data_IF_579918323606
#
_entry.id   IF_579918323606
#
_cell.length_a   1.000
_cell.length_b   1.000
_cell.length_c   1.000
_cell.angle_alpha   90.00
_cell.angle_beta   90.00
_cell.angle_gamma   90.00
#
_symmetry.space_group_name_H-M   'P 1'
#
loop_
_entity.id
_entity.type
_entity.pdbx_description
1 polymer ?
#
# COMPACT_ATOMS: atom_id res chain seq x y z
N UNK A 1 4.39 55.71 17.48
CA UNK A 1 3.09 56.26 16.95
C UNK A 1 1.71 55.84 16.65
N UNK A 2 1.01 55.90 17.48
CA UNK A 2 -0.42 55.09 16.84
C UNK A 2 -0.64 53.60 16.29
N UNK A 3 -1.25 52.62 16.57
CA UNK A 3 -2.16 52.15 17.34
C UNK A 3 -3.11 51.68 16.65
N UNK A 4 -3.77 50.57 15.98
CA UNK A 4 -5.27 49.80 16.21
C UNK A 4 -6.17 50.57 15.04
N UNK A 5 -6.62 50.06 14.24
CA UNK A 5 -7.64 48.21 14.59
C UNK A 5 -8.33 47.42 13.37
N UNK A 6 -8.42 46.35 12.92
CA UNK A 6 -9.18 45.06 13.95
C UNK A 6 -9.55 44.15 12.63
N UNK A 7 -9.78 42.98 13.76
CA UNK A 7 -10.60 41.72 12.85
C UNK A 7 -10.66 41.15 12.19
N UNK A 8 -10.31 39.54 11.59
CA UNK A 8 -10.56 38.78 11.35
C UNK A 8 -10.95 37.43 11.93
N UNK A 9 -11.76 36.76 12.67
CA UNK A 9 -11.59 35.83 13.52
C UNK A 9 -12.79 34.61 12.62
N UNK A 10 -12.12 33.86 12.02
CA UNK A 10 -12.80 32.72 11.74
C UNK A 10 -12.79 31.61 12.69
N UNK A 11 -14.04 31.32 13.51
CA UNK A 11 -14.01 30.41 14.47
C UNK A 11 -14.04 28.54 13.71
N UNK A 12 -13.22 28.03 13.86
CA UNK A 12 -13.31 26.65 13.70
C UNK A 12 -14.23 25.67 14.41
N UNK A 13 -15.55 25.49 13.83
CA UNK A 13 -16.38 24.31 14.92
C UNK A 13 -15.28 23.04 15.31
N UNK A 14 -15.94 22.71 16.37
CA UNK A 14 -15.39 21.44 16.90
C UNK A 14 -15.83 20.14 16.41
N UNK A 15 -14.93 18.74 16.50
CA UNK A 15 -15.56 17.69 16.95
C UNK A 15 -16.86 16.88 15.70
N UNK A 16 -15.90 16.23 14.92
CA UNK A 16 -16.32 15.06 13.99
C UNK A 16 -16.43 14.05 15.10
N UNK A 17 -17.85 13.87 15.76
CA UNK A 17 -17.75 12.61 16.44
C UNK A 17 -18.12 11.25 15.91
N UNK A 18 -17.75 10.47 16.39
CA UNK A 18 -17.52 9.04 15.43
C UNK A 18 -18.82 8.23 15.37
N UNK A 19 -19.25 7.50 14.75
CA UNK A 19 -20.71 6.73 14.00
C UNK A 19 -20.76 6.21 14.88
N UNK A 20 -21.54 6.00 16.08
CA UNK A 20 -21.63 5.50 16.38
C UNK A 20 -23.86 5.81 17.04
N UNK A 21 -24.32 5.80 15.76
CA UNK A 21 -25.76 5.82 15.60
C UNK A 21 -26.37 5.40 14.48
N UNK A 22 -25.93 4.01 14.20
CA UNK A 22 -26.89 3.44 13.47
C UNK A 22 -27.94 2.01 13.72
N UNK A 23 -28.07 2.26 14.99
CA UNK A 23 -28.76 1.06 15.83
C UNK A 23 -30.43 1.04 15.77
N UNK A 24 -31.16 2.19 16.11
CA UNK A 24 -32.11 2.97 16.20
C UNK A 24 -32.66 3.32 15.24
N UNK A 25 -32.94 3.29 13.68
CA UNK A 25 -33.34 3.23 12.72
C UNK A 25 -34.44 2.67 11.92
N UNK A 26 -34.10 1.13 12.25
CA UNK A 26 -34.86 0.05 11.59
C UNK A 26 -35.81 -0.71 12.09
N UNK A 27 -36.50 0.23 13.81
CA UNK A 27 -37.81 -0.64 14.37
C UNK A 27 -39.18 0.40 14.23
N UNK A 28 -39.24 1.56 13.35
CA UNK A 28 -40.63 1.72 12.70
C UNK A 28 -40.49 2.19 11.83
N UNK A 29 -41.32 1.18 11.01
CA UNK A 29 -42.05 1.34 10.08
C UNK A 29 -43.30 0.11 9.76
N UNK A 30 -44.35 -0.06 10.53
CA UNK A 30 -45.19 -0.65 10.32
C UNK A 30 -46.27 0.61 10.79
N UNK A 31 -47.20 0.92 9.78
CA UNK A 31 -48.62 1.23 9.66
C UNK A 31 -49.06 1.56 8.19
N UNK A 32 -50.40 0.95 7.65
CA UNK A 32 -51.29 2.13 6.89
C UNK A 32 -51.15 3.03 6.28
N UNK A 33 -51.92 3.10 4.79
CA UNK A 33 -52.38 2.05 3.87
C UNK A 33 -52.57 3.05 2.41
N UNK A 34 -53.68 2.36 1.76
CA UNK A 34 -54.33 3.28 0.46
C UNK A 34 -53.86 4.42 -0.63
N UNK A 35 -53.65 4.13 -1.26
CA UNK A 35 -54.78 4.97 -3.02
C UNK A 35 -54.52 3.82 -4.09
N UNK A 36 -55.86 4.66 -4.81
CA UNK A 36 -56.01 3.82 -5.62
C UNK A 36 -55.67 4.17 -6.92
N UNK A 37 -55.86 3.17 -8.39
CA UNK A 37 -56.33 3.59 -9.23
C UNK A 37 -55.59 5.26 -10.36
N UNK A 38 -55.04 4.72 -11.24
CA UNK A 38 -55.22 5.40 -12.59
C UNK A 38 -54.81 4.28 -14.02
N UNK A 39 -55.47 4.70 -14.66
CA UNK A 39 -54.63 3.79 -15.86
C UNK A 39 -53.65 4.87 -16.78
N UNK A 40 -52.76 3.94 -17.66
CA UNK A 40 -51.80 4.42 -18.52
C UNK A 40 -50.68 4.01 -19.49
N UNK A 41 -51.45 3.03 -20.09
CA UNK A 41 -51.28 2.27 -21.29
C UNK A 41 -50.87 3.77 -22.67
N UNK A 42 -49.83 3.96 -22.65
CA UNK A 42 -48.68 4.94 -23.33
C UNK A 42 -48.58 4.19 -24.19
N UNK A 43 -48.37 3.18 -25.68
CA UNK A 43 -47.56 3.06 -26.43
C UNK A 43 -46.64 4.20 -27.17
N UNK A 44 -45.34 4.52 -27.52
CA UNK A 44 -44.40 5.35 -28.41
C UNK A 44 -43.10 3.88 -28.66
N UNK A 45 -43.27 4.67 -29.79
CA UNK A 45 -42.50 3.76 -30.72
C UNK A 45 -41.18 4.58 -30.52
N UNK A 46 -39.82 4.43 -31.27
CA UNK A 46 -38.42 5.60 -32.38
C UNK A 46 -37.95 5.37 -30.65
N UNK A 47 -36.35 5.11 -31.62
CA UNK A 47 -35.92 4.31 -32.52
C UNK A 47 -35.05 4.13 -32.08
N UNK A 48 -34.43 2.89 -33.48
CA UNK A 48 -33.08 2.18 -33.67
C UNK A 48 -32.10 3.29 -33.96
N UNK A 49 -30.75 3.21 -32.87
CA UNK A 49 -29.47 3.70 -33.40
C UNK A 49 -28.03 2.66 -33.10
N UNK A 50 -27.37 2.66 -34.40
CA UNK A 50 -26.59 1.89 -33.64
C UNK A 50 -25.08 2.00 -33.17
N UNK A 51 -24.34 1.42 -31.81
CA UNK A 51 -22.86 1.32 -31.87
C UNK A 51 -22.24 -0.11 -32.03
N UNK A 52 -21.23 -0.31 -33.32
CA UNK A 52 -20.55 -1.52 -32.36
C UNK A 52 -19.46 -1.75 -31.68
N UNK A 53 -19.30 -2.52 -30.55
CA UNK A 53 -18.55 -2.62 -29.97
C UNK A 53 -17.63 -3.95 -30.80
N UNK A 54 -16.36 -3.18 -31.13
CA UNK A 54 -15.07 -4.04 -31.65
C UNK A 54 -14.27 -4.54 -30.54
N UNK A 55 -14.78 -6.23 -30.79
CA UNK A 55 -14.28 -7.46 -29.51
C UNK A 55 -12.78 -7.95 -30.14
N UNK A 56 -11.54 -7.33 -30.10
CA UNK A 56 -10.38 -8.06 -30.29
C UNK A 56 -10.53 -8.96 -28.97
N UNK A 57 -11.10 -10.33 -28.90
CA UNK A 57 -11.13 -11.79 -28.32
C UNK A 57 -9.33 -11.84 -28.72
N UNK A 58 -8.43 -11.66 -28.08
CA UNK A 58 -7.21 -12.71 -27.30
C UNK A 58 -7.27 -13.46 -26.75
N UNK A 59 -7.47 -14.73 -26.84
CA UNK A 59 -7.37 -15.55 -26.57
C UNK A 59 -5.97 -16.58 -25.94
N UNK A 60 -5.50 -15.96 -24.27
CA UNK A 60 -4.43 -16.73 -24.25
C UNK A 60 -5.22 -18.26 -23.74
N UNK A 61 -4.59 -19.15 -23.50
CA UNK A 61 -5.15 -20.50 -23.52
C UNK A 61 -4.23 -20.69 -21.91
N UNK A 62 -5.10 -21.22 -20.98
CA UNK A 62 -4.63 -21.59 -19.71
C UNK A 62 -3.50 -22.25 -19.22
N UNK A 63 -2.82 -23.09 -20.65
CA UNK A 63 -1.51 -23.89 -20.64
C UNK A 63 0.32 -23.23 -20.12
N UNK A 64 0.27 -22.19 -20.51
CA UNK A 64 1.33 -21.81 -19.94
C UNK A 64 1.83 -21.33 -18.96
N UNK A 65 1.31 -21.64 -17.90
CA UNK A 65 1.18 -20.74 -16.07
C UNK A 65 1.97 -21.87 -15.68
N UNK A 66 2.71 -23.23 -16.08
CA UNK A 66 3.37 -24.34 -15.64
C UNK A 66 4.20 -24.34 -15.25
N UNK A 67 5.24 -23.61 -15.81
CA UNK A 67 6.92 -23.85 -16.14
C UNK A 67 8.07 -22.54 -15.26
N UNK A 68 7.05 -22.24 -14.15
CA UNK A 68 8.06 -21.30 -13.43
C UNK A 68 8.27 -21.40 -11.79
N UNK A 69 8.07 -22.66 -11.28
CA UNK A 69 8.94 -22.66 -9.97
C UNK A 69 9.86 -23.73 -9.41
N UNK A 70 10.68 -23.76 -9.43
CA UNK A 70 11.82 -24.37 -8.62
C UNK A 70 11.49 -24.53 -6.90
N UNK A 71 11.78 -25.09 -5.97
CA UNK A 71 11.32 -25.10 -4.95
C UNK A 71 12.05 -24.26 -4.16
N UNK A 72 11.73 -23.63 -2.97
CA UNK A 72 12.18 -22.66 -2.25
C UNK A 72 12.59 -23.33 -0.89
N UNK A 73 13.99 -23.95 -0.95
CA UNK A 73 14.37 -24.33 0.30
C UNK A 73 15.94 -23.51 0.14
N UNK A 74 16.49 -23.39 0.97
CA UNK A 74 17.85 -22.37 1.46
C UNK A 74 17.87 -21.36 0.79
N UNK A 75 17.98 -20.17 1.52
CA UNK A 75 19.37 -18.82 1.45
C UNK A 75 19.25 -17.53 2.64
N UNK A 76 19.27 -18.10 3.60
CA UNK A 76 19.42 -17.14 4.52
C UNK A 76 20.75 -16.62 4.27
N UNK A 77 21.19 -16.01 3.65
CA UNK A 77 22.19 -15.30 3.67
C UNK A 77 22.16 -13.73 4.14
N UNK A 78 22.25 -13.33 5.47
CA UNK A 78 22.60 -12.21 6.19
C UNK A 78 24.00 -11.43 5.72
N UNK A 79 23.95 -10.62 5.02
CA UNK A 79 24.34 -9.60 4.98
C UNK A 79 24.75 -8.79 5.79
N UNK A 80 26.03 -9.38 6.40
CA UNK A 80 26.69 -8.47 7.40
C UNK A 80 27.89 -8.27 6.95
N UNK A 81 28.41 -7.19 6.25
CA UNK A 81 29.65 -6.54 5.90
C UNK A 81 30.92 -6.80 7.10
N UNK A 82 31.48 -8.16 6.60
CA UNK A 82 32.76 -8.17 7.67
C UNK A 82 33.70 -7.41 7.34
N UNK A 83 33.61 -6.28 8.40
CA UNK A 83 34.74 -5.11 8.37
C UNK A 83 36.14 -5.37 8.74
N UNK A 84 36.68 -6.23 7.97
CA UNK A 84 38.24 -6.57 7.85
C UNK A 84 39.14 -5.70 6.84
N UNK A 85 40.22 -5.05 7.94
CA UNK A 85 40.63 -4.07 7.84
C UNK A 85 41.95 -4.18 7.34
N UNK A 86 41.54 -3.92 5.29
CA UNK A 86 42.54 -3.77 4.70
C UNK A 86 42.48 -2.20 3.52
N UNK A 87 43.56 -0.73 4.70
CA UNK A 87 43.25 0.63 4.79
C UNK A 87 43.52 0.47 3.45
N UNK A 88 44.38 0.53 2.82
CA UNK A 88 44.47 0.93 1.21
C UNK A 88 43.99 0.99 0.11
N UNK A 89 42.60 -0.17 -0.29
CA UNK A 89 42.28 -0.67 -1.01
C UNK A 89 40.97 -0.06 -1.22
N UNK A 90 40.17 0.54 -0.16
CA UNK A 90 38.95 0.58 0.32
C UNK A 90 38.57 2.53 -0.72
N UNK A 91 39.89 3.09 -1.07
CA UNK A 91 39.71 4.42 -1.38
C UNK A 91 39.01 4.48 -3.20
N UNK A 92 39.11 3.66 -4.00
CA UNK A 92 38.89 3.67 -5.45
C UNK A 92 37.26 3.24 -5.85
N UNK A 93 37.21 2.30 -4.81
CA UNK A 93 36.01 1.40 -4.48
C UNK A 93 34.73 2.48 -4.75
N UNK A 94 35.12 3.58 -3.21
CA UNK A 94 34.31 4.46 -2.90
C UNK A 94 33.90 5.88 -3.90
N UNK A 95 34.83 4.85 -5.32
CA UNK A 95 35.07 6.92 -6.13
C UNK A 95 34.06 6.20 -7.38
N UNK A 96 33.43 4.99 -7.68
CA UNK A 96 32.29 4.43 -8.57
C UNK A 96 30.90 3.75 -8.10
N UNK A 97 30.45 4.76 -7.35
CA UNK A 97 29.21 3.97 -6.74
C UNK A 97 28.16 5.17 -6.77
N UNK A 98 26.99 4.42 -7.25
CA UNK A 98 25.71 5.27 -7.16
C UNK A 98 25.02 5.19 -6.21
N UNK A 99 24.55 6.42 -5.37
CA UNK A 99 24.15 5.84 -3.82
C UNK A 99 22.62 6.85 -3.93
N UNK A 100 21.66 5.99 -3.54
CA UNK A 100 20.71 6.82 -3.43
C UNK A 100 20.31 6.68 -2.04
N UNK A 101 19.11 8.25 -2.32
CA UNK A 101 18.61 8.07 -1.17
C UNK A 101 17.15 8.72 -1.63
N UNK A 102 16.01 8.01 -0.72
CA UNK A 102 14.73 7.90 -1.19
C UNK A 102 13.63 8.69 0.02
N UNK A 103 12.87 9.40 -0.21
CA UNK A 103 11.99 9.82 0.60
C UNK A 103 10.84 9.89 0.83
N UNK A 104 9.75 9.39 1.38
CA UNK A 104 8.39 8.80 0.79
C UNK A 104 7.59 10.12 1.57
N UNK A 105 6.63 11.03 0.69
CA UNK A 105 6.08 11.92 1.63
C UNK A 105 4.50 11.65 1.80
N UNK A 106 3.77 11.14 0.58
CA UNK A 106 2.62 10.64 0.62
C UNK A 106 2.64 9.22 -0.17
N UNK A 107 1.79 8.63 0.87
CA UNK A 107 0.94 7.03 -0.14
C UNK A 107 -0.30 7.30 0.10
N UNK A 108 -0.90 7.20 -1.68
CA UNK A 108 -2.25 7.41 -1.78
C UNK A 108 -3.05 5.97 -1.28
N UNK A 109 -4.56 5.92 -1.64
CA UNK A 109 -5.81 4.88 -1.33
C UNK A 109 -4.77 3.75 -2.26
N UNK A 110 -4.84 2.46 -1.90
CA UNK A 110 -4.41 1.57 -2.30
C UNK A 110 -5.79 0.97 -3.11
N UNK A 111 -5.74 0.92 -4.37
CA UNK A 111 -6.32 -0.18 -5.35
C UNK A 111 -6.31 -1.41 -5.35
N UNK A 112 -7.01 -2.08 -4.85
CA UNK A 112 -6.33 -3.65 -4.67
C UNK A 112 -7.03 -4.81 -5.99
N UNK A 113 -7.96 -3.66 -6.70
CA UNK A 113 -8.61 -4.94 -7.69
C UNK A 113 -7.63 -4.14 -8.56
N UNK A 114 -7.10 -3.18 -8.94
CA UNK A 114 -5.78 -2.82 -10.20
C UNK A 114 -4.30 -3.21 -9.82
N UNK A 115 -4.23 -3.55 -8.56
CA UNK A 115 -2.79 -4.01 -7.66
C UNK A 115 -2.09 -2.37 -7.72
N UNK A 116 -3.02 -1.51 -7.74
CA UNK A 116 -1.78 -0.46 -7.95
C UNK A 116 -1.76 0.73 -6.30
N UNK A 117 -1.23 2.13 -6.35
CA UNK A 117 -0.95 2.74 -5.47
C UNK A 117 -0.53 3.95 -5.67
N UNK A 118 -0.80 5.00 -5.02
CA UNK A 118 -0.43 6.59 -5.82
C UNK A 118 0.86 6.66 -4.52
N UNK A 119 1.75 6.95 -4.75
CA UNK A 119 2.96 7.16 -4.07
C UNK A 119 3.62 9.31 -4.42
N UNK A 120 4.09 9.46 -3.39
CA UNK A 120 4.89 10.59 -3.64
C UNK A 120 6.24 10.79 -2.68
N UNK A 121 7.23 10.76 -3.60
CA UNK A 121 8.31 10.65 -3.02
C UNK A 121 9.19 11.30 -3.37
N UNK A 122 11.08 11.75 -2.73
CA UNK A 122 12.07 12.24 -3.38
C UNK A 122 13.14 11.59 -3.35
N UNK A 123 13.61 11.55 -4.75
CA UNK A 123 14.75 10.19 -4.92
C UNK A 123 16.18 11.74 -4.93
N UNK A 124 16.64 11.62 -4.22
CA UNK A 124 18.08 12.18 -4.64
C UNK A 124 19.05 10.92 -4.36
N UNK A 125 20.29 11.10 -5.77
CA UNK A 125 21.46 10.23 -6.21
C UNK A 125 22.40 10.74 -5.80
N UNK A 126 23.46 10.38 -5.23
CA UNK A 126 25.08 10.30 -5.47
C UNK A 126 25.85 10.36 -6.27
N UNK A 127 26.97 10.75 -6.86
CA UNK A 127 27.89 10.04 -7.38
C UNK A 127 29.70 11.03 -7.38
N UNK A 128 30.50 10.46 -7.54
CA UNK A 128 31.63 10.83 -7.82
C UNK A 128 32.18 11.39 -9.61
N UNK A 129 31.92 12.14 -10.17
CA UNK A 129 32.27 12.48 -11.14
C UNK A 129 33.82 12.56 -11.29
N UNK A 130 34.52 11.71 -11.94
CA UNK A 130 36.21 12.28 -11.51
C UNK A 130 36.28 13.20 -12.59
N UNK A 131 36.05 13.75 -13.83
CA UNK A 131 36.23 15.13 -14.61
C UNK A 131 35.83 16.58 -13.78
N UNK A 132 34.74 16.58 -12.77
CA UNK A 132 34.71 17.43 -11.64
C UNK A 132 36.93 17.89 -11.12
N UNK A 133 37.09 16.66 -11.18
CA UNK A 133 38.45 17.32 -9.97
C UNK A 133 39.51 17.83 -10.72
N UNK A 134 39.71 17.36 -12.10
CA UNK A 134 40.66 17.36 -12.98
C UNK A 134 41.06 19.57 -13.49
N UNK A 135 40.02 20.29 -12.95
CA UNK A 135 40.13 21.38 -13.76
C UNK A 135 40.70 22.55 -12.50
N UNK A 136 40.87 22.32 -11.19
CA UNK A 136 40.92 23.02 -10.43
C UNK A 136 42.37 23.00 -9.94
N UNK A 137 42.96 22.33 -10.76
CA UNK A 137 44.76 21.52 -10.25
C UNK A 137 45.95 22.70 -10.51
N UNK A 138 45.76 24.11 -10.82
CA UNK A 138 46.53 24.69 -10.95
C UNK A 138 47.04 25.86 -10.02
N UNK A 139 46.06 26.11 -8.98
CA UNK A 139 46.45 27.34 -7.87
C UNK A 139 45.69 26.94 -6.66
N UNK A 140 44.56 26.09 -6.92
CA UNK A 140 43.36 26.42 -5.58
C UNK A 140 43.90 26.34 -3.67
N UNK A 141 44.89 25.58 -3.90
CA UNK A 141 45.29 24.88 -2.32
C UNK A 141 45.99 25.99 -1.62
N UNK A 142 46.25 27.06 -2.36
CA UNK A 142 46.42 28.56 -0.97
C UNK A 142 45.45 29.29 -0.64
N UNK A 143 44.32 28.68 -1.37
CA UNK A 143 43.91 30.12 -1.19
C UNK A 143 42.55 29.94 -0.18
N UNK A 144 42.24 28.46 0.26
CA UNK A 144 41.45 27.64 0.74
C UNK A 144 41.85 27.98 2.43
N UNK A 145 43.52 27.66 2.84
CA UNK A 145 43.38 28.23 4.35
C UNK A 145 43.54 29.74 4.03
N UNK A 146 43.50 30.75 3.37
CA UNK A 146 43.02 32.39 3.97
C UNK A 146 41.68 32.80 4.08
N UNK A 147 40.56 31.96 3.52
CA UNK A 147 39.27 32.47 3.79
C UNK A 147 38.67 32.50 4.89
N UNK A 148 39.27 31.24 6.24
CA UNK A 148 39.01 30.86 7.14
C UNK A 148 39.16 32.58 8.66
N UNK A 149 39.43 33.56 8.20
CA UNK A 149 39.72 34.69 8.73
C UNK A 149 38.94 35.79 8.45
N UNK A 150 37.88 36.27 7.38
CA UNK A 150 37.34 37.52 6.84
C UNK A 150 35.77 37.13 6.71
N UNK A 151 35.14 37.47 7.68
CA UNK A 151 33.56 37.55 7.84
C UNK A 151 33.00 38.50 6.77
N UNK A 152 33.72 39.45 5.99
CA UNK A 152 33.34 39.97 4.74
C UNK A 152 32.61 39.12 3.53
N UNK A 153 31.20 38.91 4.20
CA UNK A 153 30.59 38.15 2.96
C UNK A 153 30.87 38.73 1.47
N UNK A 154 31.53 38.06 0.93
CA UNK A 154 32.19 38.03 -0.60
C UNK A 154 31.17 37.12 -1.26
N UNK A 155 30.28 38.46 -2.47
CA UNK A 155 29.56 37.43 -2.95
C UNK A 155 29.94 36.82 -4.10
N UNK A 156 31.18 35.58 -3.58
CA UNK A 156 32.22 34.83 -4.58
C UNK A 156 31.23 34.32 -5.42
N UNK A 157 31.48 34.05 -6.83
CA UNK A 157 30.30 33.62 -7.88
C UNK A 157 29.37 32.76 -7.43
N UNK A 158 28.24 32.74 -7.12
CA UNK A 158 27.71 31.34 -7.08
C UNK A 158 27.55 30.71 -8.25
N UNK A 159 27.94 29.58 -8.77
CA UNK A 159 27.82 28.92 -9.64
C UNK A 159 26.10 27.86 -9.42
N UNK A 160 25.34 27.83 -10.24
CA UNK A 160 24.31 26.86 -10.29
C UNK A 160 24.15 25.78 -11.08
N UNK A 161 23.63 24.54 -11.15
CA UNK A 161 23.31 23.36 -12.44
C UNK A 161 22.33 23.60 -12.50
N UNK A 162 22.16 23.43 -13.56
CA UNK A 162 20.43 23.39 -14.40
C UNK A 162 20.86 21.58 -15.63
N UNK A 163 19.58 21.56 -15.15
CA UNK A 163 19.51 20.26 -16.21
C UNK A 163 19.10 20.47 -17.53
N UNK A 164 20.03 20.43 -18.96
CA UNK A 164 19.82 20.52 -20.35
C UNK A 164 19.21 18.90 -20.60
N UNK A 165 18.11 18.88 -20.63
CA UNK A 165 17.14 17.55 -20.84
C UNK A 165 17.04 16.55 -19.82
N UNK A 166 17.55 15.18 -20.01
CA UNK A 166 17.34 13.98 -18.91
C UNK A 166 18.81 13.65 -18.18
N UNK A 167 19.57 13.84 -18.76
CA UNK A 167 20.68 13.18 -18.89
C UNK A 167 22.24 13.92 -18.40
N UNK A 168 22.03 15.17 -18.72
CA UNK A 168 23.07 16.30 -18.37
C UNK A 168 22.47 17.10 -17.70
N UNK A 169 23.89 18.11 -17.09
CA UNK A 169 23.61 19.55 -16.18
C UNK A 169 24.68 20.15 -17.06
N UNK A 170 24.34 21.49 -16.72
CA UNK A 170 25.10 22.66 -17.00
C UNK A 170 25.71 23.16 -15.44
N UNK A 171 26.82 24.03 -15.88
CA UNK A 171 27.02 24.45 -15.17
C UNK A 171 26.66 26.30 -15.37
N UNK A 172 25.91 27.05 -14.93
CA UNK A 172 25.44 28.30 -15.29
C UNK A 172 26.22 29.35 -14.27
N UNK A 173 27.03 30.31 -14.10
CA UNK A 173 27.72 31.14 -13.30
C UNK A 173 27.05 32.42 -13.34
N UNK A 174 26.18 32.58 -11.81
CA UNK A 174 25.53 33.83 -11.82
C UNK A 174 26.20 34.93 -11.82
N UNK A 175 25.95 35.77 -13.15
CA UNK A 175 26.77 37.18 -13.02
C UNK A 175 27.68 37.33 -14.56
N UNK A 176 27.70 36.22 -15.46
CA UNK A 176 28.41 36.64 -16.33
C UNK A 176 27.65 36.59 -17.64
N UNK A 177 26.96 37.44 -18.43
CA UNK A 177 26.22 37.25 -19.21
C UNK A 177 26.98 37.19 -20.69
N UNK A 178 28.36 36.69 -21.06
CA UNK A 178 29.02 36.51 -22.26
C UNK A 178 29.58 35.15 -22.23
N UNK A 179 28.73 33.95 -23.52
CA UNK A 179 28.83 33.27 -24.28
C UNK A 179 29.98 31.79 -23.48
N UNK A 180 30.09 31.44 -22.32
CA UNK A 180 30.75 30.72 -21.52
C UNK A 180 30.51 29.53 -21.94
N UNK A 181 30.99 28.07 -22.64
CA UNK A 181 30.47 27.43 -22.47
C UNK A 181 30.51 26.83 -20.87
N UNK A 182 29.63 26.68 -20.49
CA UNK A 182 29.02 26.09 -19.25
C UNK A 182 29.64 24.71 -19.08
N UNK A 183 30.54 24.16 -18.03
CA UNK A 183 30.50 23.17 -17.67
C UNK A 183 30.01 21.97 -17.75
N UNK A 184 29.48 20.92 -18.44
CA UNK A 184 28.77 20.04 -18.85
C UNK A 184 28.97 18.58 -17.43
N UNK A 185 28.47 18.11 -16.94
CA UNK A 185 28.48 17.14 -16.03
C UNK A 185 27.54 15.99 -16.77
N UNK A 186 27.61 14.75 -16.56
CA UNK A 186 26.46 13.57 -16.73
C UNK A 186 26.12 13.36 -15.72
N UNK A 187 24.09 13.26 -15.64
CA UNK A 187 23.72 12.75 -14.89
C UNK A 187 23.09 11.14 -14.86
N UNK A 188 23.35 10.39 -14.17
CA UNK A 188 22.88 8.76 -14.01
C UNK A 188 21.30 8.86 -14.30
N UNK A 189 20.94 8.16 -15.26
CA UNK A 189 19.53 7.67 -16.12
C UNK A 189 18.85 7.35 -14.88
N UNK A 190 18.07 7.83 -13.93
CA UNK A 190 17.07 7.19 -12.94
C UNK A 190 15.64 6.32 -13.77
N UNK A 191 15.50 5.29 -13.55
CA UNK A 191 14.33 4.33 -14.05
C UNK A 191 13.45 3.96 -12.74
N UNK A 192 12.09 4.09 -12.97
CA UNK A 192 10.84 3.71 -11.83
C UNK A 192 10.33 3.09 -12.36
N UNK A 193 10.65 1.42 -11.87
CA UNK A 193 10.29 0.65 -13.04
C UNK A 193 9.10 -0.43 -12.72
N UNK A 194 8.56 0.05 -11.52
CA UNK A 194 7.07 -0.35 -11.09
C UNK A 194 6.15 0.57 -11.28
N UNK A 195 6.55 2.19 -12.36
CA UNK A 195 5.09 2.54 -12.63
C UNK A 195 4.69 2.58 -13.57
N UNK A 196 3.34 3.32 -13.34
CA UNK A 196 2.14 2.79 -14.45
C UNK A 196 2.49 4.39 -15.17
N UNK A 197 2.24 5.45 -14.31
CA UNK A 197 2.44 6.56 -14.84
C UNK A 197 3.58 7.18 -13.24
N UNK A 198 4.16 8.72 -14.22
CA UNK A 198 4.61 9.11 -12.97
C UNK A 198 4.56 10.72 -13.80
N UNK A 199 4.89 11.32 -12.60
CA UNK A 199 4.35 12.96 -12.81
C UNK A 199 5.85 13.60 -11.89
N UNK A 200 7.00 14.82 -12.88
CA UNK A 200 7.74 15.29 -11.93
C UNK A 200 7.37 16.87 -11.24
N UNK A 201 7.57 16.86 -9.69
CA UNK A 201 6.83 17.88 -9.45
C UNK A 201 8.22 19.17 -8.93
N UNK A 202 8.21 20.56 -9.75
CA UNK A 202 9.12 21.07 -9.74
C UNK A 202 10.31 20.84 -10.94
N UNK A 203 11.29 21.23 -10.71
CA UNK A 203 12.60 20.98 -11.24
C UNK A 203 13.74 20.36 -11.01
N UNK A 204 14.29 19.75 -11.46
CA UNK A 204 15.15 18.44 -10.68
C UNK A 204 16.29 19.25 -10.42
N UNK A 205 16.76 19.31 -9.30
CA UNK A 205 17.76 20.07 -8.34
C UNK A 205 19.14 19.16 -8.88
N UNK A 206 20.43 19.94 -9.21
CA UNK A 206 21.39 19.42 -8.81
C UNK A 206 22.41 20.10 -8.72
N UNK A 207 23.75 19.81 -7.96
CA UNK A 207 24.56 20.65 -7.16
C UNK A 207 25.99 19.66 -7.04
N UNK A 208 26.87 20.66 -6.90
CA UNK A 208 28.42 20.27 -6.91
C UNK A 208 28.46 20.04 -5.25
N UNK A 209 28.34 19.32 -4.58
CA UNK A 209 28.47 19.29 -2.59
C UNK A 209 30.10 19.23 -2.47
N UNK A 210 30.91 18.52 -3.09
CA UNK A 210 32.24 18.70 -2.48
C UNK A 210 33.12 18.47 -3.91
N UNK A 211 33.46 20.15 -3.82
CA UNK A 211 34.75 19.93 -5.15
C UNK A 211 36.12 19.31 -5.06
N UNK A 212 36.64 18.70 -3.74
CA UNK A 212 37.98 17.94 -4.02
C UNK A 212 37.44 16.53 -4.45
N UNK A 213 36.18 15.92 -4.03
CA UNK A 213 36.45 15.07 -4.34
C UNK A 213 35.32 14.20 -5.79
N UNK A 214 34.57 15.38 -5.93
CA UNK A 214 33.82 15.36 -7.18
C UNK A 214 32.25 15.03 -6.71
N UNK A 215 31.67 15.27 -5.67
CA UNK A 215 30.76 14.28 -5.40
C UNK A 215 29.20 15.33 -5.65
N UNK A 216 28.85 14.82 -6.73
CA UNK A 216 27.73 14.82 -7.27
C UNK A 216 26.78 15.13 -6.60
N UNK A 217 25.18 16.12 -6.51
CA UNK A 217 24.02 15.50 -6.17
C UNK A 217 23.15 15.83 -7.18
N UNK A 218 21.82 14.91 -7.39
CA UNK A 218 20.89 14.88 -8.16
C UNK A 218 19.58 14.84 -7.68
N UNK A 219 18.73 15.69 -7.31
CA UNK A 219 17.22 15.35 -6.74
C UNK A 219 16.15 15.74 -7.22
N UNK A 220 15.13 15.19 -7.25
CA UNK A 220 13.79 14.83 -7.96
C UNK A 220 12.85 14.77 -7.19
N UNK A 221 11.69 15.20 -7.17
CA UNK A 221 10.64 14.57 -6.55
C UNK A 221 9.45 14.77 -7.54
N UNK A 222 9.11 13.17 -7.27
CA UNK A 222 7.84 12.59 -8.13
C UNK A 222 6.62 12.47 -7.73
N UNK A 223 5.67 12.07 -8.23
CA UNK A 223 4.04 11.44 -7.70
C UNK A 223 4.23 10.61 -9.03
N UNK A 224 4.29 9.33 -8.71
CA UNK A 224 3.58 8.19 -9.61
C UNK A 224 2.38 7.35 -8.99
N UNK A 225 1.68 6.39 -9.78
CA UNK A 225 1.25 5.03 -9.98
C UNK A 225 1.60 4.36 -9.66
N UNK A 226 2.03 3.03 -8.88
CA UNK A 226 2.95 2.29 -8.95
C UNK A 226 2.11 1.37 -8.97
N UNK A 227 2.71 -0.10 -9.65
CA UNK A 227 2.27 -1.33 -9.70
C UNK A 227 2.42 -1.93 -8.78
N UNK A 228 1.67 -3.00 -8.24
CA UNK A 228 1.71 -3.80 -6.97
C UNK A 228 1.73 -5.20 -7.41
N UNK A 229 2.30 -6.51 -7.74
CA UNK A 229 1.87 -7.52 -7.88
C UNK A 229 1.63 -8.33 -6.74
N UNK A 230 2.03 -8.08 -5.52
CA UNK A 230 1.71 -8.90 -4.70
C UNK A 230 0.34 -8.94 -3.94
N UNK A 231 -0.23 -7.54 -4.08
CA UNK A 231 -1.55 -7.52 -3.33
C UNK A 231 -3.22 -8.91 -3.16
N UNK A 232 -3.11 -9.28 -2.12
CA UNK A 232 -3.38 -10.72 -1.77
C UNK A 232 -4.61 -10.45 -0.85
N UNK A 233 -6.04 -10.18 -1.12
CA UNK A 233 -6.83 -10.27 -0.11
C UNK A 233 -7.73 -11.47 0.01
N UNK A 234 -7.26 -12.64 -0.07
CA UNK A 234 -7.73 -13.82 0.71
C UNK A 234 -8.05 -14.19 2.15
N UNK A 235 -7.06 -13.45 2.85
CA UNK A 235 -7.54 -13.35 4.32
C UNK A 235 -7.91 -11.88 4.78
N UNK A 236 -8.32 -10.93 4.19
CA UNK A 236 -9.19 -9.95 4.70
C UNK A 236 -10.41 -10.57 5.43
N UNK A 237 -10.76 -9.60 6.83
CA UNK A 237 -10.02 -8.00 6.61
C UNK A 237 -8.12 -8.37 7.51
N UNK A 238 -8.12 -9.34 7.77
CA UNK A 238 -6.34 -9.44 8.64
C UNK A 238 -5.36 -9.82 7.54
N UNK A 239 -5.35 -9.01 6.18
CA UNK A 239 -4.13 -9.11 5.38
C UNK A 239 -3.65 -8.16 5.59
N UNK A 240 -2.02 -8.52 5.07
CA UNK A 240 -1.16 -7.42 5.18
C UNK A 240 -0.30 -7.09 3.86
N UNK A 241 0.37 -6.64 3.43
CA UNK A 241 1.11 -5.84 2.26
C UNK A 241 2.56 -5.45 2.02
N UNK A 242 2.96 -5.51 1.15
CA UNK A 242 4.52 -4.44 1.17
C UNK A 242 3.69 -3.92 -0.15
N UNK A 243 3.98 -2.52 0.16
CA UNK A 243 3.93 -1.40 -1.28
C UNK A 243 5.21 -1.41 -1.15
N UNK A 244 5.44 -1.44 -2.52
CA UNK A 244 7.10 -1.50 -3.14
C UNK A 244 7.10 -0.26 -4.31
N UNK A 245 8.43 0.57 -4.25
CA UNK A 245 8.84 1.03 -4.82
C UNK A 245 10.31 0.93 -5.53
N UNK A 246 10.44 0.47 -6.69
CA UNK A 246 11.44 0.39 -7.40
C UNK A 246 11.94 1.43 -8.62
N UNK A 247 13.52 1.17 -8.27
CA UNK A 247 14.55 2.37 -9.15
C UNK A 247 15.66 1.28 -9.61
N UNK A 248 15.93 1.87 -10.99
CA UNK A 248 16.93 1.27 -11.68
C UNK A 248 17.54 2.19 -12.12
N UNK A 249 19.01 1.91 -12.80
CA UNK A 249 19.19 2.95 -13.66
C UNK A 249 19.85 1.62 -14.99
N UNK A 250 19.05 1.78 -16.23
CA UNK A 250 19.01 0.73 -17.35
C UNK A 250 19.57 1.15 -18.35
N UNK A 251 19.54 2.59 -18.67
CA UNK A 251 20.58 3.13 -20.20
C UNK A 251 22.11 3.13 -19.76
N UNK A 252 22.43 3.18 -20.54
CA UNK A 252 24.15 3.04 -20.52
C UNK A 252 24.77 2.23 -19.35
N UNK A 253 24.30 1.19 -19.38
CA UNK A 253 24.71 0.11 -18.01
C UNK A 253 25.45 -1.06 -18.57
N UNK A 254 25.51 -0.88 -20.03
CA UNK A 254 26.81 -2.05 -20.81
C UNK A 254 27.82 -2.07 -20.41
N UNK A 255 28.88 -3.09 -21.03
CA UNK A 255 30.25 -2.72 -20.61
C UNK A 255 30.89 -1.77 -21.71
N UNK A 256 31.61 -1.16 -21.27
CA UNK A 256 32.29 0.40 -21.75
C UNK A 256 31.79 1.11 -22.25
N UNK A 257 30.59 1.40 -21.19
CA UNK A 257 29.26 2.51 -21.23
C UNK A 257 29.50 3.57 -20.24
N UNK A 258 28.96 4.53 -20.20
CA UNK A 258 29.19 5.99 -19.09
C UNK A 258 28.68 5.18 -17.82
N UNK A 259 27.86 4.59 -17.31
CA UNK A 259 27.02 3.63 -16.33
C UNK A 259 27.19 2.44 -16.32
N UNK A 260 28.24 1.74 -16.89
CA UNK A 260 29.00 0.59 -17.01
C UNK A 260 28.47 -0.22 -15.24
N UNK A 261 27.75 -1.24 -15.01
CA UNK A 261 27.48 -1.90 -14.29
C UNK A 261 28.93 -2.68 -13.43
N UNK A 262 29.39 -3.16 -14.69
CA UNK A 262 31.04 -3.58 -13.71
C UNK A 262 31.97 -1.84 -13.18
N UNK A 263 31.94 -1.17 -13.26
CA UNK A 263 32.15 0.02 -13.11
C UNK A 263 31.65 0.69 -11.63
N UNK A 264 30.32 1.01 -12.29
CA UNK A 264 29.71 1.47 -10.96
C UNK A 264 28.64 0.76 -10.53
N UNK A 265 28.56 0.39 -9.22
CA UNK A 265 28.11 -0.27 -8.26
C UNK A 265 26.56 0.74 -7.43
N UNK A 266 25.96 0.29 -7.50
CA UNK A 266 24.42 1.16 -7.01
C UNK A 266 24.90 0.34 -5.40
N UNK A 267 24.66 1.44 -4.36
CA UNK A 267 25.09 1.67 -3.28
C UNK A 267 23.48 2.19 -2.51
N UNK A 268 23.20 2.72 -1.11
CA UNK A 268 22.41 3.31 -0.78
C UNK A 268 23.33 4.86 0.04
N UNK A 269 22.74 6.05 0.37
CA UNK A 269 23.39 6.94 0.43
C UNK A 269 23.50 6.87 2.01
N UNK A 270 24.95 7.33 2.07
CA UNK A 270 25.82 7.32 3.86
C UNK A 270 25.72 8.71 4.02
N UNK A 271 26.14 8.42 5.72
CA UNK A 271 26.22 10.17 6.49
C UNK A 271 27.37 10.84 6.00
N UNK A 272 28.60 10.25 5.05
CA UNK A 272 29.36 11.24 3.93
C UNK A 272 28.55 12.43 3.18
N UNK A 273 27.70 11.88 2.32
CA UNK A 273 26.93 11.97 1.56
C UNK A 273 25.76 13.25 1.82
N UNK A 274 25.98 13.39 2.77
CA UNK A 274 24.42 13.70 3.58
C UNK A 274 25.17 15.64 3.93
N UNK A 275 26.18 15.94 4.41
CA UNK A 275 27.32 16.55 4.68
C UNK A 275 26.74 16.95 6.17
N UNK A 276 26.42 16.32 6.94
CA UNK A 276 25.79 16.53 8.05
C UNK A 276 24.64 17.08 8.77
N UNK A 277 23.85 17.31 7.02
CA UNK A 277 22.31 17.86 7.24
C UNK A 277 20.80 17.19 7.36
N UNK A 278 21.29 16.18 7.83
CA UNK A 278 20.07 15.44 8.64
C UNK A 278 20.05 13.58 9.08
N UNK A 279 19.73 13.33 10.42
CA UNK A 279 19.21 12.51 11.00
C UNK A 279 19.35 10.57 10.43
N UNK A 280 18.97 10.73 8.72
CA UNK A 280 18.95 9.67 8.59
C UNK A 280 19.96 9.40 7.21
N UNK A 281 20.71 8.67 6.81
CA UNK A 281 21.37 8.51 5.46
C UNK A 281 20.64 8.11 4.33
N UNK A 282 19.49 6.99 4.43
CA UNK A 282 19.58 6.49 2.98
C UNK A 282 17.58 6.67 2.77
N UNK A 283 16.76 7.16 3.92
CA UNK A 283 15.45 7.78 3.40
C UNK A 283 14.42 7.67 5.02
N UNK A 284 13.35 7.96 4.85
CA UNK A 284 12.84 8.44 5.51
C UNK A 284 11.32 8.24 4.80
N UNK A 285 10.05 7.99 5.85
CA UNK A 285 9.12 8.22 5.41
C UNK A 285 8.46 9.35 6.31
N UNK A 286 7.97 10.64 5.79
CA UNK A 286 7.81 12.18 6.51
C UNK A 286 7.05 11.45 7.63
N UNK A 287 7.12 12.42 8.50
CA UNK A 287 6.71 11.95 9.75
C UNK A 287 4.87 12.29 9.70
N UNK A 288 3.69 12.11 10.03
CA UNK A 288 2.47 11.63 9.42
C UNK A 288 1.84 11.57 8.32
N UNK A 289 3.01 10.84 7.56
CA UNK A 289 1.78 10.28 6.35
C UNK A 289 1.00 8.99 7.08
N UNK A 290 -0.01 8.78 6.45
CA UNK A 290 -1.47 8.32 6.79
C UNK A 290 -1.29 6.98 5.11
N UNK A 291 -1.36 6.16 5.03
CA UNK A 291 -1.94 5.32 3.89
C UNK A 291 -3.31 4.80 4.37
N UNK A 292 -4.26 5.45 3.47
CA UNK A 292 -5.61 5.45 3.62
C UNK A 292 -5.76 3.42 3.79
N UNK A 293 -7.00 3.17 4.54
CA UNK A 293 -7.14 1.99 5.13
C UNK A 293 -5.75 1.16 5.77
N UNK A 294 -5.18 1.39 5.92
CA UNK A 294 -4.16 0.72 6.64
C UNK A 294 -3.09 1.55 7.44
N UNK A 295 -2.75 0.77 8.38
CA UNK A 295 -1.62 1.41 9.59
C UNK A 295 0.08 0.44 8.92
N UNK A 296 0.86 0.94 9.72
CA UNK A 296 2.02 0.44 9.51
C UNK A 296 2.62 0.64 10.80
N UNK A 297 3.79 0.15 10.64
CA UNK A 297 5.07 0.05 11.85
C UNK A 297 5.95 1.04 12.00
N UNK A 298 5.93 1.92 12.42
CA UNK A 298 6.17 3.20 13.02
C UNK A 298 8.14 3.14 12.77
N UNK A 299 8.33 2.41 13.84
CA UNK A 299 9.60 1.85 14.17
C UNK A 299 10.64 0.90 13.28
N UNK A 300 9.90 0.33 12.60
CA UNK A 300 10.68 -0.54 11.39
C UNK A 300 10.72 0.89 10.10
N UNK A 301 9.63 1.50 9.80
CA UNK A 301 9.73 2.57 8.71
C UNK A 301 9.27 1.85 7.26
N UNK A 302 10.92 1.69 6.48
CA UNK A 302 10.93 1.41 4.93
C UNK A 302 12.17 0.44 4.88
N UNK A 303 12.12 -0.63 4.73
CA UNK A 303 12.90 -1.57 4.13
C UNK A 303 13.78 -0.99 2.77
N UNK A 304 14.94 -1.38 2.61
CA UNK A 304 15.69 -1.21 1.45
C UNK A 304 16.39 -2.63 1.14
N UNK A 305 16.47 -2.70 -0.15
CA UNK A 305 16.85 -3.82 -0.67
C UNK A 305 17.22 -4.08 -2.42
N UNK A 306 18.57 -4.08 -2.34
CA UNK A 306 18.87 -4.69 -4.25
C UNK A 306 18.83 -6.04 -4.22
N UNK A 307 17.52 -5.82 -5.47
CA UNK A 307 16.80 -7.21 -5.83
C UNK A 307 17.52 -7.30 -7.49
N UNK A 308 17.98 -8.64 -7.92
CA UNK A 308 17.95 -8.63 -9.56
C UNK A 308 16.29 -8.05 -10.23
N UNK A 309 16.77 -8.12 -11.24
CA UNK A 309 15.52 -8.03 -12.42
C UNK A 309 15.68 -8.96 -13.13
N UNK A 310 14.50 -9.27 -13.13
CA UNK A 310 13.84 -10.56 -13.66
C UNK A 310 13.74 -10.73 -15.77
N UNK A 311 14.41 -9.79 -15.74
CA UNK A 311 14.11 -8.89 -16.84
C UNK A 311 15.64 -8.08 -17.37
N UNK A 312 15.78 -8.06 -18.58
CA UNK A 312 17.37 -7.72 -18.86
C UNK A 312 18.19 -7.77 -20.22
N UNK A 313 18.67 -7.31 -20.50
CA UNK A 313 19.75 -7.57 -21.80
C UNK A 313 20.87 -8.58 -21.62
N UNK A 314 21.17 -9.06 -20.54
CA UNK A 314 22.14 -9.72 -20.10
C UNK A 314 21.85 -11.22 -19.82
N UNK A 315 21.50 -11.79 -20.80
CA UNK A 315 21.56 -13.52 -21.06
C UNK A 315 22.73 -14.26 -20.26
N UNK A 316 23.93 -13.82 -19.69
CA UNK A 316 25.40 -14.36 -19.46
C UNK A 316 25.82 -14.16 -17.75
N UNK A 317 24.91 -14.04 -16.74
CA UNK A 317 25.16 -14.50 -15.41
C UNK A 317 25.57 -13.49 -14.61
N UNK A 318 25.58 -11.68 -15.16
CA UNK A 318 25.45 -10.81 -14.03
C UNK A 318 24.29 -10.37 -14.56
N UNK A 319 23.23 -10.38 -13.31
CA UNK A 319 22.14 -9.85 -13.45
C UNK A 319 21.68 -8.16 -13.04
N UNK A 320 21.41 -7.37 -14.07
CA UNK A 320 20.78 -6.34 -13.57
C UNK A 320 20.11 -5.91 -12.02
N UNK A 321 20.48 -5.28 -11.14
CA UNK A 321 20.12 -5.09 -9.95
C UNK A 321 19.25 -3.42 -10.00
N UNK A 322 18.28 -3.93 -9.34
CA UNK A 322 17.47 -2.35 -8.98
C UNK A 322 17.30 -2.43 -7.70
N UNK A 323 17.27 -1.23 -6.69
CA UNK A 323 16.88 -0.63 -5.34
C UNK A 323 15.51 -0.84 -5.59
N UNK A 324 14.57 -1.84 -4.77
CA UNK A 324 13.59 -2.05 -4.11
C UNK A 324 13.12 -1.18 -2.74
N UNK A 325 12.72 -0.55 -2.46
CA UNK A 325 12.11 0.32 -1.36
C UNK A 325 10.68 -0.38 -0.78
N UNK A 326 10.69 -0.97 0.44
CA UNK A 326 9.56 -1.24 0.88
C UNK A 326 8.81 -0.91 1.90
N UNK A 327 7.07 -0.96 2.10
CA UNK A 327 6.88 -0.25 3.30
C UNK A 327 5.95 -1.24 3.41
N UNK A 328 5.86 -2.58 4.64
CA UNK A 328 4.72 -3.17 5.00
C UNK A 328 3.62 -2.19 5.92
N UNK A 329 2.58 -2.73 5.19
CA UNK A 329 1.17 -1.99 5.83
C UNK A 329 0.63 -2.87 6.00
N UNK A 330 -0.34 -3.04 7.57
CA UNK A 330 -1.18 -3.87 7.64
C UNK A 330 -3.18 -3.23 7.14
N UNK A 331 -3.69 -3.88 6.98
CA UNK A 331 -5.16 -3.98 6.70
C UNK A 331 -6.12 -2.71 8.05
N UNK A 332 -6.81 -1.99 7.68
CA UNK A 332 -7.32 -1.50 9.33
C UNK A 332 -8.71 -2.43 9.37
N UNK A 333 -8.61 -3.47 10.33
CA UNK A 333 -9.86 -4.73 10.58
C UNK A 333 -10.66 -3.98 11.53
N UNK A 334 -10.22 -3.14 12.28
CA UNK A 334 -11.59 -1.99 13.33
C UNK A 334 -12.56 -2.03 13.64
N UNK A 335 -13.47 -1.75 11.83
CA UNK A 335 -14.50 -1.71 11.84
C UNK A 335 -15.11 -3.08 11.46
N UNK A 336 -14.41 -4.35 11.34
CA UNK A 336 -15.08 -5.59 11.27
C UNK A 336 -15.02 -6.34 12.30
N UNK A 337 -13.95 -6.22 12.81
CA UNK A 337 -13.84 -6.92 14.35
C UNK A 337 -14.76 -6.39 15.49
N UNK A 338 -15.03 -5.12 15.61
CA UNK A 338 -15.45 -4.24 16.37
C UNK A 338 -16.93 -4.13 16.12
N UNK A 339 -17.65 -4.15 14.70
CA UNK A 339 -19.30 -4.08 14.81
C UNK A 339 -19.57 -5.13 14.07
N UNK A 340 -18.81 -5.77 12.96
CA UNK A 340 -19.90 -6.70 11.97
C UNK A 340 -19.80 -8.23 12.74
N UNK A 341 -18.54 -8.75 13.23
CA UNK A 341 -18.47 -9.75 13.93
C UNK A 341 -19.19 -10.13 15.14
N UNK A 342 -19.27 -9.16 16.00
CA UNK A 342 -20.08 -9.08 17.65
C UNK A 342 -21.85 -9.22 17.39
N UNK A 343 -22.15 -8.68 15.84
CA UNK A 343 -23.38 -8.46 15.92
C UNK A 343 -23.66 -9.84 15.14
N UNK A 344 -22.56 -10.43 14.03
CA UNK A 344 -23.20 -11.72 13.80
C UNK A 344 -23.22 -13.29 14.85
N UNK A 345 -22.13 -12.92 15.81
CA UNK A 345 -22.34 -13.26 17.12
C UNK A 345 -23.36 -13.73 17.91
N UNK A 346 -23.82 -12.18 17.90
CA UNK A 346 -24.85 -12.10 18.95
C UNK A 346 -26.24 -12.70 18.62
N UNK A 347 -26.34 -12.37 16.85
CA UNK A 347 -27.68 -13.25 16.11
C UNK A 347 -27.75 -14.65 16.45
N UNK A 348 -26.25 -14.77 16.15
CA UNK A 348 -25.81 -16.72 16.33
C UNK A 348 -26.73 -17.14 17.65
N UNK A 349 -26.18 -16.76 18.63
CA UNK A 349 -26.16 -16.77 20.16
C UNK A 349 -28.15 -16.74 20.21
N UNK A 350 -28.72 -16.00 19.88
CA UNK A 350 -30.24 -15.36 19.77
C UNK A 350 -30.81 -16.30 18.74
N UNK A 351 -30.13 -16.87 18.09
CA UNK A 351 -30.94 -17.94 17.00
C UNK A 351 -30.84 -19.59 18.04
N UNK A 352 -29.85 -19.57 18.40
CA UNK A 352 -29.45 -21.01 19.51
C UNK A 352 -29.95 -20.77 20.59
N UNK A 353 -30.83 -19.67 21.23
CA UNK A 353 -31.75 -19.85 22.12
C UNK A 353 -33.18 -19.87 22.05
N UNK A 354 -33.58 -19.75 21.00
CA UNK A 354 -35.07 -20.56 19.84
C UNK A 354 -34.98 -21.51 20.21
N UNK A 355 -34.01 -22.43 20.09
CA UNK A 355 -33.65 -23.74 20.16
C UNK A 355 -34.79 -24.53 21.61
N UNK A 356 -34.21 -23.56 22.44
CA UNK A 356 -35.30 -23.76 24.06
C UNK A 356 -36.20 -23.36 23.81
N UNK A 357 -37.33 -22.94 22.84
CA UNK A 357 -39.16 -23.12 22.71
C UNK A 357 -39.35 -24.26 22.32
N UNK A 358 -40.37 -24.64 22.76
CA UNK A 358 -41.08 -26.05 23.04
C UNK A 358 -41.36 -26.23 21.03
N UNK A 359 -41.34 -27.46 20.62
CA UNK A 359 -41.38 -27.85 19.53
C UNK A 359 -42.66 -27.72 19.11
N UNK A 360 -44.17 -27.60 19.84
CA UNK A 360 -45.62 -27.05 19.45
C UNK A 360 -45.36 -25.79 19.04
N UNK A 361 -44.40 -24.81 19.47
CA UNK A 361 -44.66 -23.52 18.89
C UNK A 361 -43.77 -22.73 18.01
N UNK A 362 -43.77 -24.31 16.97
CA UNK A 362 -42.75 -24.28 15.66
C UNK A 362 -43.03 -23.18 14.69
N UNK A 363 -43.84 -22.62 14.62
CA UNK A 363 -44.20 -21.19 13.77
C UNK A 363 -44.10 -19.93 14.79
N UNK A 364 -43.91 -19.80 15.67
CA UNK A 364 -43.22 -18.69 16.49
C UNK A 364 -41.54 -19.16 16.44
N UNK A 365 -41.19 -20.28 16.66
CA UNK A 365 -39.33 -20.79 16.24
C UNK A 365 -39.34 -20.39 14.58
N UNK A 366 -39.62 -20.63 14.21
CA UNK A 366 -39.50 -21.28 12.41
C UNK A 366 -39.37 -19.38 12.39
N UNK A 367 -40.69 -18.63 12.82
CA UNK A 367 -40.55 -17.29 12.19
C UNK A 367 -39.67 -16.51 12.68
N UNK A 368 -39.05 -16.57 14.32
CA UNK A 368 -37.94 -15.60 14.38
C UNK A 368 -36.77 -16.09 13.85
N UNK A 369 -36.30 -17.37 13.61
CA UNK A 369 -35.16 -17.90 12.75
C UNK A 369 -34.90 -17.35 11.41
N UNK A 370 -35.99 -17.36 10.55
CA UNK A 370 -36.26 -16.68 9.52
C UNK A 370 -36.02 -14.90 9.26
N UNK A 371 -36.34 -14.69 10.44
CA UNK A 371 -36.56 -12.77 10.79
C UNK A 371 -34.89 -12.43 11.18
N UNK A 372 -34.26 -13.40 11.67
CA UNK A 372 -32.49 -13.27 11.96
C UNK A 372 -31.87 -13.64 10.14
N UNK A 373 -32.31 -14.89 9.73
CA UNK A 373 -31.93 -14.51 8.21
C UNK A 373 -31.49 -14.12 7.82
N UNK A 374 -32.99 -13.44 7.35
CA UNK A 374 -33.28 -11.74 6.93
C UNK A 374 -32.65 -10.96 7.23
N UNK A 375 -32.33 -10.69 8.52
CA UNK A 375 -31.27 -9.66 9.05
C UNK A 375 -30.00 -10.01 8.71
N UNK A 376 -29.54 -11.45 8.35
CA UNK A 376 -27.99 -11.79 7.84
C UNK A 376 -28.06 -11.26 6.73
N UNK A 377 -28.92 -11.65 6.11
CA UNK A 377 -28.78 -11.68 4.24
C UNK A 377 -28.65 -10.12 4.25
N UNK A 378 -29.62 -9.09 5.47
CA UNK A 378 -29.08 -7.46 4.70
C UNK A 378 -27.93 -7.02 5.03
N UNK A 379 -27.41 -7.66 6.41
CA UNK A 379 -25.70 -7.44 7.07
C UNK A 379 -25.07 -7.72 6.01
N UNK A 380 -25.12 -8.80 5.17
CA UNK A 380 -24.31 -9.00 4.12
C UNK A 380 -24.12 -8.63 3.00
N UNK A 381 -25.40 -8.15 2.36
CA UNK A 381 -25.48 -7.34 1.33
C UNK A 381 -24.52 -6.03 1.22
N UNK A 382 -25.06 -5.13 2.96
CA UNK A 382 -24.02 -4.55 3.19
C UNK A 382 -22.94 -4.39 3.01
N UNK A 383 -22.40 -5.76 3.87
CA UNK A 383 -20.73 -6.01 4.13
C UNK A 383 -20.24 -6.16 2.37
N UNK A 384 -20.70 -7.09 1.48
CA UNK A 384 -20.48 -7.22 0.48
C UNK A 384 -20.18 -6.41 -0.24
N UNK A 385 -21.01 -5.18 -0.18
CA UNK A 385 -20.82 -3.56 -0.94
C UNK A 385 -19.67 -3.00 -0.62
N UNK A 386 -18.69 -3.11 0.64
CA UNK A 386 -17.57 -2.77 1.21
C UNK A 386 -16.74 -3.99 0.77
N UNK A 387 -16.97 -4.85 0.42
CA UNK A 387 -15.79 -6.21 -0.32
C UNK A 387 -14.60 -6.01 -1.72
N UNK A 388 -13.70 -6.24 -1.28
CA UNK A 388 -12.70 -6.08 -2.89
C UNK A 388 -13.39 -6.78 -3.62
N UNK A 389 -14.25 -6.68 -4.63
CA UNK A 389 -14.43 -7.78 -6.07
C UNK A 389 -13.33 -8.32 -6.31
N UNK A 390 -13.19 -9.71 -5.93
CA UNK A 390 -11.68 -10.43 -6.83
C UNK A 390 -12.85 -11.46 -7.34
N UNK A 391 -11.95 -12.19 -8.31
CA UNK A 391 -12.28 -13.68 -9.01
C UNK A 391 -12.43 -14.86 -7.79
N UNK A 392 -11.47 -14.91 -6.38
CA UNK A 392 -11.58 -15.82 -5.72
C UNK A 392 -12.55 -15.58 -4.51
N UNK A 393 -12.47 -16.24 -3.45
CA UNK A 393 -13.21 -16.61 -2.30
C UNK A 393 -12.62 -15.63 -1.19
N UNK A 394 -12.92 -15.10 -0.47
CA UNK A 394 -12.32 -14.11 0.48
C UNK A 394 -12.45 -14.32 1.55
N UNK A 395 -11.75 -14.52 2.82
CA UNK A 395 -12.15 -15.37 4.37
C UNK A 395 -13.38 -14.66 5.01
N UNK A 396 -13.54 -13.54 4.78
CA UNK A 396 -14.59 -12.85 5.30
C UNK A 396 -15.99 -13.38 4.23
N UNK A 397 -15.60 -13.52 3.25
CA UNK A 397 -16.83 -14.38 2.56
C UNK A 397 -17.39 -15.41 2.88
N UNK A 398 -15.97 -16.56 2.99
CA UNK A 398 -16.02 -17.97 3.87
C UNK A 398 -16.79 -17.73 5.35
N UNK A 399 -16.77 -16.64 5.98
CA UNK A 399 -17.06 -16.21 7.12
C UNK A 399 -18.79 -16.27 7.40
N UNK A 400 -18.75 -15.56 6.68
CA UNK A 400 -20.75 -14.85 6.25
C UNK A 400 -21.17 -16.39 5.78
N UNK A 401 -20.70 -16.69 4.67
CA UNK A 401 -21.49 -17.88 4.35
C UNK A 401 -21.28 -18.96 5.37
N UNK A 402 -20.68 -18.61 6.49
CA UNK A 402 -20.64 -19.83 7.33
C UNK A 402 -21.67 -19.71 8.46
N UNK A 403 -21.66 -18.59 8.72
CA UNK A 403 -22.84 -17.83 9.69
C UNK A 403 -24.52 -18.35 8.95
N UNK A 404 -24.34 -17.98 7.60
CA UNK A 404 -25.83 -17.93 7.05
C UNK A 404 -25.99 -19.35 6.98
N UNK A 405 -25.50 -20.51 6.48
CA UNK A 405 -25.64 -21.34 6.57
C UNK A 405 -25.69 -22.34 7.64
N UNK A 406 -25.34 -21.80 8.80
CA UNK A 406 -25.58 -22.57 10.42
C UNK A 406 -27.47 -21.75 10.41
N UNK A 407 -27.50 -20.82 10.27
CA UNK A 407 -29.08 -20.52 10.34
C UNK A 407 -30.02 -21.11 9.52
N UNK A 408 -29.69 -21.78 8.65
CA UNK A 408 -29.96 -22.43 7.35
C UNK A 408 -30.56 -23.58 8.07
N UNK A 409 -29.31 -24.43 8.57
CA UNK A 409 -29.37 -25.33 8.98
C UNK A 409 -30.07 -25.73 10.51
N UNK A 410 -30.27 -24.63 10.85
CA UNK A 410 -31.26 -24.74 12.05
C UNK A 410 -32.45 -24.41 12.18
N UNK A 411 -32.83 -23.75 11.04
CA UNK A 411 -34.35 -23.40 10.23
C UNK A 411 -35.34 -24.39 10.15
N UNK A 412 -33.97 -25.27 9.38
CA UNK A 412 -34.53 -26.31 8.45
C UNK A 412 -34.48 -27.81 9.34
N UNK A 413 -33.97 -27.99 10.54
CA UNK A 413 -34.01 -28.65 11.94
C UNK A 413 -35.32 -28.13 12.64
N UNK A 414 -35.64 -27.00 13.00
CA UNK A 414 -36.82 -26.82 13.73
C UNK A 414 -38.12 -27.18 12.44
N UNK A 415 -38.03 -27.40 11.32
CA UNK A 415 -39.04 -27.66 10.69
C UNK A 415 -39.15 -29.23 10.90
N UNK A 416 -38.01 -29.77 10.59
CA UNK A 416 -37.84 -31.03 10.81
C UNK A 416 -38.38 -31.64 11.80
N UNK A 417 -38.06 -31.31 13.03
CA UNK A 417 -38.28 -31.64 14.49
C UNK A 417 -40.07 -31.47 14.77
N UNK A 418 -40.66 -30.28 14.51
CA UNK A 418 -41.91 -30.39 14.02
C UNK A 418 -42.60 -31.10 13.01
N UNK A 419 -42.37 -31.25 12.06
CA UNK A 419 -42.65 -33.14 10.99
C UNK A 419 -42.72 -34.26 11.68
N UNK A 420 -41.76 -34.21 12.55
CA UNK A 420 -41.30 -35.72 13.79
C UNK A 420 -42.12 -35.57 14.86
N UNK A 421 -42.44 -34.81 15.42
CA UNK A 421 -43.64 -34.66 16.74
C UNK A 421 -45.10 -34.58 16.12
N UNK A 422 -45.31 -34.05 14.95
CA UNK A 422 -46.69 -34.04 13.93
C UNK A 422 -47.02 -34.86 13.43
N UNK A 423 -46.18 -35.98 12.78
CA UNK A 423 -46.55 -37.13 11.80
C UNK A 423 -45.55 -38.44 12.27
N UNK A 424 -44.58 -38.90 13.39
CA UNK A 424 -44.21 -39.66 13.44
C UNK A 424 -43.90 -40.36 15.31
N UNK A 425 -45.08 -39.84 15.92
CA UNK A 425 -45.37 -39.86 17.30
C UNK A 425 -44.31 -39.59 17.96
N UNK A 426 -43.44 -38.65 17.69
CA UNK A 426 -41.75 -38.35 18.46
C UNK A 426 -42.21 -37.71 19.99
N UNK A 427 -41.75 -37.88 20.69
CA UNK A 427 -41.93 -37.28 22.07
C UNK A 427 -41.17 -35.90 22.23
N UNK A 428 -41.89 -35.42 22.88
CA UNK A 428 -41.23 -33.94 23.60
C UNK A 428 -39.93 -34.04 24.04
N UNK A 429 -39.47 -34.99 24.40
CA UNK A 429 -38.15 -35.48 25.41
C UNK A 429 -37.04 -35.46 24.17
N UNK A 430 -37.86 -36.32 23.05
CA UNK A 430 -36.43 -36.46 21.61
C UNK A 430 -35.85 -35.25 21.21
N UNK A 431 -37.27 -34.37 20.95
CA UNK A 431 -37.43 -33.23 20.30
C UNK A 431 -36.14 -32.41 21.01
N UNK A 432 -36.56 -32.01 22.47
CA UNK A 432 -36.15 -31.50 23.40
C UNK A 432 -34.12 -32.29 23.28
N UNK A 433 -33.84 -33.08 23.05
CA UNK A 433 -32.40 -33.96 23.17
C UNK A 433 -31.81 -33.60 21.80
N UNK A 434 -32.64 -33.61 20.72
CA UNK A 434 -32.04 -32.99 19.63
C UNK A 434 -31.69 -31.43 19.32
N UNK A 435 -32.56 -30.60 19.84
CA UNK A 435 -32.79 -29.40 19.48
C UNK A 435 -31.06 -28.63 20.81
N UNK A 436 -30.73 -30.22 22.01
CA UNK A 436 -30.16 -29.71 23.17
C UNK A 436 -28.32 -29.88 21.97
N UNK A 437 -28.40 -31.16 21.03
CA UNK A 437 -26.99 -31.54 20.50
C UNK A 437 -26.99 -30.69 19.46
N UNK A 438 -27.78 -30.09 18.66
CA UNK A 438 -27.76 -28.70 17.92
C UNK A 438 -26.91 -27.38 18.26
N UNK A 439 -28.41 -27.06 19.47
CA UNK A 439 -27.45 -26.07 20.15
C UNK A 439 -25.80 -25.90 20.42
N UNK A 440 -25.32 -27.35 20.87
CA UNK A 440 -23.96 -27.41 21.52
C UNK A 440 -23.49 -27.45 20.13
N UNK A 441 -23.74 -27.91 19.26
CA UNK A 441 -22.59 -27.91 17.77
C UNK A 441 -23.23 -26.91 16.73
N UNK A 442 -24.21 -26.11 17.31
CA UNK A 442 -23.77 -24.17 16.76
C UNK A 442 -22.66 -23.70 17.54
N UNK A 443 -23.04 -23.74 19.01
CA UNK A 443 -22.18 -23.00 19.61
C UNK A 443 -20.25 -23.36 19.43
N UNK A 444 -20.32 -24.88 19.38
CA UNK A 444 -18.93 -25.46 18.82
C UNK A 444 -18.64 -24.29 17.70
N UNK A 445 -19.71 -24.51 16.44
CA UNK A 445 -19.52 -24.07 15.02
C UNK A 445 -19.11 -22.31 15.11
N UNK A 446 -19.74 -21.86 16.38
CA UNK A 446 -19.40 -20.32 16.86
C UNK A 446 -17.99 -20.02 16.97
N UNK A 447 -17.60 -21.11 18.02
CA UNK A 447 -15.74 -21.08 18.51
C UNK A 447 -15.21 -21.43 17.58
N UNK A 448 -15.33 -22.21 16.76
CA UNK A 448 -14.34 -22.66 15.87
C UNK A 448 -14.26 -21.12 14.60
N UNK A 449 -15.43 -21.47 14.16
CA UNK A 449 -15.34 -19.57 13.10
C UNK A 449 -14.68 -18.48 13.64
N UNK A 450 -14.87 -18.51 15.14
CA UNK A 450 -14.20 -17.32 15.91
C UNK A 450 -12.78 -17.61 15.79
N UNK A 451 -12.57 -18.85 15.96
CA UNK A 451 -10.54 -19.44 16.15
C UNK A 451 -10.12 -18.93 14.79
N UNK A 452 -10.81 -19.59 13.76
CA UNK A 452 -10.14 -19.41 12.57
C UNK A 452 -10.44 -17.55 11.89
N UNK A 453 -11.12 -17.19 12.09
CA UNK A 453 -11.29 -15.60 12.30
C UNK A 453 -10.33 -15.13 12.74
N UNK A 454 -10.02 -15.26 14.14
CA UNK A 454 -8.96 -14.79 14.97
C UNK A 454 -7.27 -14.86 14.86
N UNK A 455 -6.99 -16.50 14.09
CA UNK A 455 -5.92 -16.93 13.83
C UNK A 455 -4.99 -16.42 13.15
N UNK A 456 -5.62 -15.54 11.94
CA UNK A 456 -4.61 -14.88 11.02
C UNK A 456 -4.57 -13.00 11.35
N UNK A 457 -4.80 -12.67 12.66
CA UNK A 457 -4.51 -11.41 13.20
C UNK A 457 -3.28 -10.93 14.25
N UNK A 458 -2.03 -10.83 12.92
CA UNK A 458 -0.76 -10.73 12.85
C UNK A 458 -0.76 -8.75 12.78
N UNK A 459 -1.73 -8.29 14.23
CA UNK A 459 -1.51 -7.15 14.19
C UNK A 459 -0.14 -6.57 14.81
N UNK A 460 0.49 -5.47 14.89
CA UNK A 460 1.25 -4.71 15.65
C UNK A 460 0.58 -4.65 16.83
N UNK A 461 1.02 -5.78 18.22
CA UNK A 461 0.42 -5.53 19.42
C UNK A 461 0.74 -4.03 19.60
N UNK A 462 -0.30 -3.41 20.13
CA UNK A 462 -0.45 -2.03 20.60
C UNK A 462 0.50 -1.73 22.03
N UNK A 463 1.71 -1.99 21.99
CA UNK A 463 2.61 -1.90 23.22
C UNK A 463 2.59 -0.68 23.85
N UNK A 464 1.97 0.68 23.51
CA UNK A 464 1.84 1.96 23.77
C UNK A 464 0.53 2.18 24.23
N UNK A 465 -0.21 1.32 25.27
CA UNK A 465 -1.18 1.37 26.28
C UNK A 465 -0.70 1.12 27.44
#
# INVERSE_FOLDING_TARGET
MFRRDSFFTRKSPRGEQGPSFLFNRMLSAHNLADLESSDGLGLELEDDDSEQPLTNNVQVTAEERRALFPPLNQLHHSFSPNYGTTHNQKSSLEQSTLRFQVVVWYVGPVDVMQGTVTMKFRVTLFWNDPETINVGGRSADVDEQQQLQSPTIATAGMSHWVMQGRQRAIEHQIGSQAHFVGRAVDVPPISIINAVSFDIIGQPEVSLLRRNSGLMTWSCLYNAVLLQNDLRVDKFPHDEHFLRLKFGILVHRREGARWDRRKWKLGLASERDSQGSTRIPHGLMVDHVKVPSFTYDKAKGLDFHFVPLGYGAGSTGDDEVCLEVKLKVYRESSYYDGNIMPILVVLDLVAVSFLWLDAEAFFQRGLLLLNIAFLEIGIRMTVDSYLPSVGYQIKMQTILNTFFYRLLCLTLESAGVYYLVTRNDWTNEEANRLDSVSAVAALLLTCVTLSVYYRDKKGPLNTDK
#
